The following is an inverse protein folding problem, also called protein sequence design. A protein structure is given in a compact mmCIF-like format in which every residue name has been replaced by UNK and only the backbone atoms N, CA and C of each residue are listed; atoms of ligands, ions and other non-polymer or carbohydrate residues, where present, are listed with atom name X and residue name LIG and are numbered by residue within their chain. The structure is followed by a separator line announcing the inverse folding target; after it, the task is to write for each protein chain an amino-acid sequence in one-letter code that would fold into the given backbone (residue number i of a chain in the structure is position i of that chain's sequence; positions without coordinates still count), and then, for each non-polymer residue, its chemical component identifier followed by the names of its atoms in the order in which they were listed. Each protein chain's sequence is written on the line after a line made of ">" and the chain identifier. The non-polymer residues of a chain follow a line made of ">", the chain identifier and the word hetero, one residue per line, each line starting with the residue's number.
data_IF_806900840932
#
_entry.id   IF_806900840932
#
_cell.length_a   1.000
_cell.length_b   1.000
_cell.length_c   1.000
_cell.angle_alpha   90.00
_cell.angle_beta   90.00
_cell.angle_gamma   90.00
#
_symmetry.space_group_name_H-M   'P 1'
#
loop_
_entity.id
_entity.type
_entity.pdbx_description
1 polymer ?
#
# COMPACT_ATOMS: atom_id res chain seq x y z
N UNK A 1 -2.52 -14.70 -30.15
CA UNK A 1 -2.82 -15.46 -28.76
C UNK A 1 -2.02 -14.94 -27.38
N UNK A 2 -2.67 -14.44 -26.62
CA UNK A 2 -1.83 -13.78 -25.79
C UNK A 2 -1.78 -15.22 -24.95
N UNK A 3 -0.67 -16.11 -24.44
CA UNK A 3 -0.52 -17.56 -23.73
C UNK A 3 -0.15 -16.49 -22.35
N UNK A 4 -1.21 -17.16 -21.51
CA UNK A 4 -0.70 -17.25 -20.09
C UNK A 4 0.88 -17.40 -19.74
N UNK A 5 1.96 -16.54 -19.60
CA UNK A 5 3.01 -17.30 -19.08
C UNK A 5 2.61 -18.21 -17.84
N UNK A 6 3.43 -19.34 -17.62
CA UNK A 6 2.69 -20.65 -16.59
C UNK A 6 4.40 -20.94 -16.25
N UNK A 7 5.18 -20.28 -16.37
CA UNK A 7 7.14 -20.17 -15.97
C UNK A 7 7.35 -20.65 -14.24
N UNK A 8 7.85 -21.24 -13.86
CA UNK A 8 8.66 -20.94 -12.58
C UNK A 8 8.65 -20.09 -11.49
N UNK A 9 8.75 -18.62 -12.39
CA UNK A 9 8.68 -17.62 -11.61
C UNK A 9 7.48 -17.08 -11.03
N UNK A 10 6.07 -17.81 -11.64
CA UNK A 10 4.56 -17.42 -11.19
C UNK A 10 4.20 -18.02 -9.66
N UNK A 11 5.24 -19.33 -9.39
CA UNK A 11 5.17 -20.00 -8.15
C UNK A 11 5.60 -18.51 -7.30
N UNK A 12 6.37 -17.74 -7.37
CA UNK A 12 7.14 -16.94 -6.22
C UNK A 12 5.82 -15.84 -5.92
N UNK A 13 5.46 -15.92 -4.89
CA UNK A 13 4.10 -14.47 -4.59
C UNK A 13 5.15 -13.54 -4.10
N UNK A 14 4.86 -12.35 -4.64
CA UNK A 14 5.13 -10.89 -4.29
C UNK A 14 4.70 -10.26 -2.98
N UNK A 15 5.47 -9.38 -2.51
CA UNK A 15 4.22 -8.59 -1.54
C UNK A 15 3.75 -7.68 -1.82
N UNK A 16 3.25 -7.42 -3.46
CA UNK A 16 2.57 -6.16 -3.81
C UNK A 16 1.40 -7.18 -4.52
N UNK A 17 0.54 -6.12 -4.87
CA UNK A 17 -0.79 -6.43 -5.58
C UNK A 17 -0.09 -7.02 -7.17
N UNK A 18 -0.63 -8.27 -7.84
CA UNK A 18 -0.04 -8.68 -8.79
C UNK A 18 -1.29 -9.31 -10.00
N UNK A 19 -1.91 -8.94 -10.34
CA UNK A 19 -3.01 -9.27 -11.66
C UNK A 19 -2.34 -11.21 -12.02
N UNK A 20 -3.13 -12.27 -11.91
CA UNK A 20 -3.11 -13.41 -12.51
C UNK A 20 -3.18 -13.86 -13.48
N UNK A 21 -4.11 -13.11 -14.15
CA UNK A 21 -4.85 -13.18 -15.35
C UNK A 21 -4.43 -12.28 -16.48
N UNK A 22 -3.05 -11.60 -16.00
CA UNK A 22 -1.94 -10.88 -17.04
C UNK A 22 -1.29 -11.87 -17.63
N UNK A 23 -1.39 -11.86 -19.09
CA UNK A 23 -0.60 -12.51 -19.68
C UNK A 23 1.37 -12.41 -19.60
N UNK A 24 1.51 -11.59 -19.12
CA UNK A 24 2.79 -10.61 -18.53
C UNK A 24 3.32 -10.79 -16.84
N UNK A 25 2.20 -11.42 -16.16
CA UNK A 25 2.41 -11.74 -14.94
C UNK A 25 3.59 -12.42 -15.07
N UNK A 26 4.60 -12.16 -13.98
CA UNK A 26 5.72 -13.13 -13.84
C UNK A 26 5.50 -13.71 -12.62
N UNK A 27 4.57 -12.67 -11.70
CA UNK A 27 5.04 -13.30 -10.52
C UNK A 27 3.13 -13.59 -9.77
N UNK A 28 2.76 -14.46 -8.83
CA UNK A 28 1.64 -14.61 -7.87
C UNK A 28 1.03 -13.70 -7.20
N UNK A 29 -0.18 -12.97 -7.19
CA UNK A 29 -1.15 -12.34 -5.98
C UNK A 29 -1.01 -13.05 -4.99
N UNK A 30 -0.36 -12.09 -3.47
CA UNK A 30 -0.45 -13.17 -2.36
C UNK A 30 -2.33 -13.28 -2.06
N UNK A 31 -2.97 -12.17 -2.80
CA UNK A 31 -4.54 -12.22 -2.06
C UNK A 31 -5.22 -13.26 -3.23
N UNK A 32 -4.72 -13.56 -4.13
CA UNK A 32 -5.55 -14.41 -5.18
C UNK A 32 -4.82 -15.77 -4.93
N UNK A 33 -3.87 -16.35 -4.20
CA UNK A 33 -3.50 -16.95 -3.68
C UNK A 33 -4.02 -17.54 -3.02
N UNK A 34 -4.75 -16.85 -1.40
CA UNK A 34 -5.00 -17.20 -0.47
C UNK A 34 -6.34 -17.61 -0.61
N UNK A 35 -7.21 -16.89 -1.89
CA UNK A 35 -8.31 -17.06 -2.20
C UNK A 35 -8.73 -18.99 -2.69
N UNK A 36 -7.57 -18.49 -3.40
CA UNK A 36 -7.53 -20.12 -4.12
C UNK A 36 -6.92 -21.04 -3.65
N UNK A 37 -6.39 -20.88 -2.73
CA UNK A 37 -6.15 -22.09 -1.38
C UNK A 37 -7.75 -22.50 -0.69
N UNK A 38 -7.98 -21.44 -0.11
CA UNK A 38 -9.34 -21.10 0.50
C UNK A 38 -10.58 -21.93 -0.24
N UNK A 39 -10.44 -21.60 -1.39
CA UNK A 39 -11.73 -22.14 -2.23
C UNK A 39 -11.38 -24.32 -2.57
N UNK A 40 -9.86 -24.22 -2.79
CA UNK A 40 -9.76 -26.18 -2.60
C UNK A 40 -9.83 -26.34 -1.20
N UNK A 41 -9.90 -25.82 0.13
CA UNK A 41 -9.94 -26.14 1.68
C UNK A 41 -8.43 -26.23 1.58
N UNK A 42 -7.53 -26.29 1.08
CA UNK A 42 -6.01 -26.50 1.98
C UNK A 42 -5.53 -25.04 2.40
N UNK A 43 -4.54 -25.19 3.26
CA UNK A 43 -4.25 -23.83 4.03
C UNK A 43 -2.82 -23.28 3.04
N UNK A 44 -2.82 -21.77 3.07
CA UNK A 44 -2.04 -21.01 2.07
C UNK A 44 -0.77 -20.70 3.12
N UNK A 45 0.05 -21.89 3.46
CA UNK A 45 1.39 -21.68 4.15
C UNK A 45 2.56 -20.89 3.20
N UNK A 46 2.35 -20.98 2.16
CA UNK A 46 3.25 -20.55 1.65
C UNK A 46 3.16 -19.20 1.47
N UNK A 47 1.95 -18.49 0.97
CA UNK A 47 1.18 -16.96 0.90
C UNK A 47 1.66 -16.43 2.34
N UNK A 48 0.83 -16.90 3.08
CA UNK A 48 1.07 -16.77 4.64
C UNK A 48 2.28 -16.87 5.23
N UNK A 49 3.05 -17.37 4.86
CA UNK A 49 4.44 -17.52 5.55
C UNK A 49 5.76 -16.14 4.60
N UNK A 50 5.10 -15.64 3.44
CA UNK A 50 5.94 -15.23 2.58
C UNK A 50 5.73 -13.33 3.01
N UNK A 51 4.36 -13.40 3.18
CA UNK A 51 3.49 -12.07 3.65
C UNK A 51 4.32 -11.91 5.39
N UNK A 52 4.41 -12.90 6.05
CA UNK A 52 4.50 -12.83 7.57
C UNK A 52 5.95 -12.14 7.30
N UNK A 53 7.21 -13.15 6.95
CA UNK A 53 8.36 -12.39 6.65
C UNK A 53 8.39 -11.04 6.09
N UNK A 54 8.14 -10.72 4.90
CA UNK A 54 8.43 -9.77 4.49
C UNK A 54 7.35 -8.42 5.38
N UNK A 55 6.42 -8.76 5.72
CA UNK A 55 5.42 -7.90 7.00
C UNK A 55 6.39 -7.69 8.22
N UNK A 56 6.97 -8.52 8.86
CA UNK A 56 7.91 -9.05 9.68
C UNK A 56 9.38 -7.87 9.12
N UNK A 57 10.01 -7.89 8.68
CA UNK A 57 11.02 -7.18 7.91
C UNK A 57 10.44 -5.70 7.88
N UNK A 58 9.51 -5.72 6.81
CA UNK A 58 9.79 -3.68 6.61
C UNK A 58 8.37 -3.30 6.70
N UNK A 59 7.55 -4.12 7.65
CA UNK A 59 6.37 -3.90 7.70
C UNK A 59 5.10 -3.56 6.31
N UNK A 60 4.76 -2.68 5.87
CA UNK A 60 3.39 -1.64 5.36
C UNK A 60 4.56 -1.63 3.98
N UNK A 61 5.93 -1.22 4.02
CA UNK A 61 6.64 -0.50 3.16
C UNK A 61 6.80 -0.99 1.33
N UNK A 62 6.23 -2.25 1.61
CA UNK A 62 6.17 -2.48 -0.40
C UNK A 62 4.78 -2.19 -0.93
N UNK A 63 3.84 -1.42 0.05
CA UNK A 63 2.55 -0.72 -0.51
C UNK A 63 3.76 0.87 -0.87
N UNK A 64 4.13 0.94 -0.26
CA UNK A 64 4.66 2.33 -0.72
C UNK A 64 5.69 2.82 -1.44
N UNK A 65 6.72 1.70 -1.31
CA UNK A 65 7.59 1.43 -2.75
C UNK A 65 7.55 1.00 -3.67
N UNK A 66 7.43 -0.68 -3.48
CA UNK A 66 7.04 -1.41 -4.54
C UNK A 66 5.60 -1.81 -5.65
N UNK A 67 4.75 -0.91 -4.76
CA UNK A 67 3.59 -1.48 -5.80
C UNK A 67 3.16 -0.41 -6.88
N UNK A 68 2.93 -1.28 -7.74
CA UNK A 68 2.95 -0.54 -9.19
C UNK A 68 1.37 0.29 -9.20
N UNK A 69 0.46 -0.12 -8.32
CA UNK A 69 -0.82 0.84 -8.01
C UNK A 69 -0.50 1.85 -7.41
N UNK A 70 -0.25 1.64 -6.45
CA UNK A 70 0.45 2.62 -5.53
C UNK A 70 1.22 4.07 -5.99
N UNK A 71 2.08 3.75 -7.10
CA UNK A 71 2.86 4.58 -8.03
C UNK A 71 1.78 5.25 -8.85
N UNK A 72 0.70 4.56 -9.52
CA UNK A 72 -0.26 4.86 -10.65
C UNK A 72 -1.11 6.27 -9.40
N UNK A 73 -1.48 5.73 -8.84
CA UNK A 73 -2.78 6.58 -7.61
C UNK A 73 -1.28 8.29 -7.23
N UNK A 74 -0.18 8.11 -7.10
CA UNK A 74 0.56 9.01 -6.52
C UNK A 74 0.81 10.09 -7.84
N UNK A 75 0.83 9.34 -9.00
CA UNK A 75 1.01 10.12 -9.94
C UNK A 75 -0.32 10.76 -10.44
N UNK A 76 -1.73 10.36 -10.56
CA UNK A 76 -2.90 10.64 -10.60
C UNK A 76 -3.19 11.49 -9.85
N UNK A 77 -2.77 11.99 -8.43
CA UNK A 77 -2.61 12.79 -7.36
C UNK A 77 -1.91 14.17 -7.26
N UNK A 78 -1.14 14.12 -8.95
CA UNK A 78 -0.14 15.60 -9.17
C UNK A 78 -1.33 15.94 -10.03
N UNK A 79 -2.22 15.77 -10.52
CA UNK A 79 -3.44 16.17 -11.58
C UNK A 79 -4.26 17.43 -10.79
N UNK A 80 -3.91 18.72 -11.44
CA UNK A 80 -4.86 20.06 -10.13
C UNK A 80 -6.12 19.50 -10.23
N UNK A 81 -7.13 18.94 -9.25
CA UNK A 81 -7.88 19.06 -9.40
C UNK A 81 -8.53 19.76 -7.82
N UNK A 82 -9.76 19.07 -7.13
CA UNK A 82 -10.29 19.67 -5.88
C UNK A 82 -9.59 18.52 -5.41
N UNK A 83 -9.06 19.13 -4.04
CA UNK A 83 -8.23 18.03 -2.76
C UNK A 83 -8.94 18.03 -1.89
N UNK A 84 -9.46 17.05 -1.33
CA UNK A 84 -10.11 16.50 -0.34
C UNK A 84 -9.76 15.62 0.62
N UNK A 85 -9.28 15.49 2.01
CA UNK A 85 -8.90 14.42 3.17
C UNK A 85 -9.93 13.45 3.42
N UNK A 86 -9.59 12.34 3.00
CA UNK A 86 -10.61 11.15 3.24
C UNK A 86 -10.65 11.46 4.73
N UNK A 87 -12.15 11.01 5.45
CA UNK A 87 -12.13 10.54 7.03
C UNK A 87 -11.16 9.49 7.55
N UNK A 88 -11.31 9.57 9.06
CA UNK A 88 -10.37 8.52 9.43
C UNK A 88 -10.94 6.93 9.42
N UNK A 89 -12.23 6.95 9.34
CA UNK A 89 -13.47 5.73 9.96
C UNK A 89 -12.94 5.03 8.55
N UNK A 90 -12.62 5.79 7.41
CA UNK A 90 -12.61 4.90 6.19
C UNK A 90 -11.24 4.19 6.25
N UNK A 91 -10.29 4.29 6.70
CA UNK A 91 -9.18 3.38 6.92
C UNK A 91 -9.40 1.84 7.55
N UNK A 92 -10.39 1.76 8.36
CA UNK A 92 -11.24 0.59 8.86
C UNK A 92 -12.17 -0.25 7.96
N UNK A 93 -12.43 0.30 6.61
CA UNK A 93 -13.06 -0.48 5.63
C UNK A 93 -12.23 -1.29 5.06
N UNK A 94 -10.98 -1.45 5.17
CA UNK A 94 -10.00 -1.94 4.67
C UNK A 94 -10.21 -4.19 5.41
N UNK A 95 -10.16 -3.68 6.72
CA UNK A 95 -10.94 -4.88 7.52
C UNK A 95 -12.04 -5.40 7.45
N UNK A 96 -13.14 -5.07 6.77
CA UNK A 96 -14.26 -5.23 6.23
C UNK A 96 -14.16 -6.09 5.15
N UNK A 97 -13.51 -5.37 4.59
CA UNK A 97 -12.84 -5.70 3.10
C UNK A 97 -12.31 -7.15 2.82
N UNK A 98 -11.16 -7.17 3.86
CA UNK A 98 -10.18 -8.41 4.11
C UNK A 98 -10.99 -9.54 4.38
N UNK A 99 -11.94 -9.22 5.64
CA UNK A 99 -12.68 -10.40 6.11
C UNK A 99 -13.74 -10.84 5.18
N UNK A 100 -14.32 -10.23 4.70
CA UNK A 100 -15.66 -10.36 3.60
C UNK A 100 -15.25 -10.91 2.48
N UNK A 101 -14.32 -9.98 1.89
CA UNK A 101 -14.50 -10.40 -0.10
C UNK A 101 -13.21 -11.28 0.34
N UNK A 102 -12.23 -11.26 1.32
CA UNK A 102 -11.34 -12.68 0.91
C UNK A 102 -11.89 -13.79 1.59
N UNK A 103 -12.05 -13.34 2.87
CA UNK A 103 -12.45 -14.96 3.67
C UNK A 103 -13.82 -15.38 3.29
N UNK A 104 -14.70 -14.37 3.99
CA UNK A 104 -16.35 -15.31 3.95
C UNK A 104 -16.84 -15.33 2.51
N UNK A 105 -16.65 -14.65 1.35
CA UNK A 105 -16.95 -14.65 0.00
C UNK A 105 -16.64 -15.88 -0.42
N UNK A 106 -15.42 -16.16 -0.54
CA UNK A 106 -14.90 -17.37 -1.64
C UNK A 106 -14.89 -18.57 -0.43
N UNK A 107 -15.34 -18.50 0.50
CA UNK A 107 -15.56 -19.97 1.30
C UNK A 107 -17.45 -19.91 1.50
N UNK A 108 -18.37 -18.82 0.66
CA UNK A 108 -19.15 -19.24 0.43
C UNK A 108 -19.70 -19.44 -1.21
N UNK A 109 -19.36 -19.04 -1.61
CA UNK A 109 -19.16 -18.90 -3.49
C UNK A 109 -18.58 -19.44 -4.06
N UNK A 110 -17.24 -20.38 -3.32
CA UNK A 110 -16.16 -21.20 -4.10
C UNK A 110 -15.17 -20.28 -5.27
N UNK A 111 -15.49 -19.39 -4.92
CA UNK A 111 -15.14 -18.45 -6.03
C UNK A 111 -13.93 -16.97 -5.97
N UNK A 112 -13.12 -16.93 -6.59
CA UNK A 112 -11.83 -15.35 -6.25
C UNK A 112 -12.53 -14.00 -6.45
N UNK A 113 -13.66 -13.77 -5.61
CA UNK A 113 -13.73 -12.53 -6.23
C UNK A 113 -13.45 -11.53 -6.04
N UNK A 114 -12.43 -11.37 -5.13
CA UNK A 114 -11.20 -10.35 -5.03
C UNK A 114 -10.51 -10.10 -6.30
N UNK A 115 -10.17 -11.36 -6.95
CA UNK A 115 -8.72 -11.34 -7.64
C UNK A 115 -9.77 -10.75 -9.02
N UNK A 116 -11.46 -11.24 -9.33
CA UNK A 116 -12.22 -11.27 -10.53
C UNK A 116 -12.18 -9.38 -10.22
N UNK A 117 -12.91 -8.81 -9.44
CA UNK A 117 -13.35 -7.50 -8.72
C UNK A 117 -12.01 -6.11 -8.76
N UNK A 118 -10.69 -6.63 -8.68
CA UNK A 118 -9.36 -6.18 -8.43
C UNK A 118 -9.48 -4.47 -9.45
N UNK A 119 -9.59 -3.09 -9.04
CA UNK A 119 -9.00 -2.24 -10.19
C UNK A 119 -7.67 -2.67 -10.77
N UNK A 120 -6.84 -2.87 -9.95
CA UNK A 120 -5.50 -2.99 -10.27
C UNK A 120 -5.36 -4.26 -12.12
N UNK A 121 -5.90 -5.26 -11.50
CA UNK A 121 -6.20 -6.26 -12.17
C UNK A 121 -7.03 -5.71 -13.87
N UNK A 122 -7.80 -5.07 -13.67
CA UNK A 122 -8.83 -4.42 -14.75
C UNK A 122 -8.19 -3.70 -15.38
N UNK A 123 -7.05 -2.90 -14.57
CA UNK A 123 -5.98 -1.39 -15.66
C UNK A 123 -5.15 -2.39 -16.56
N UNK A 124 -4.50 -3.46 -15.80
CA UNK A 124 -2.84 -4.15 -16.31
C UNK A 124 -3.62 -5.17 -17.19
N UNK A 125 -4.50 -6.33 -16.75
CA UNK A 125 -4.66 -7.36 -17.49
C UNK A 125 -6.41 -7.04 -18.41
N UNK A 126 -7.45 -6.68 -17.60
CA UNK A 126 -8.67 -6.65 -18.06
C UNK A 126 -8.68 -5.83 -19.41
N UNK A 127 -8.06 -4.64 -19.29
CA UNK A 127 -8.45 -3.71 -20.63
C UNK A 127 -7.81 -3.94 -22.03
N UNK A 128 -6.17 -4.26 -21.70
CA UNK A 128 -5.70 -4.79 -22.76
C UNK A 128 -6.15 -6.04 -23.60
N UNK A 129 -6.45 -7.03 -22.60
CA UNK A 129 -7.34 -8.21 -23.10
C UNK A 129 -7.94 -8.24 -23.94
N UNK A 130 -9.40 -7.60 -24.14
CA UNK A 130 -10.43 -7.01 -24.68
C UNK A 130 -10.22 -6.12 -25.83
N UNK A 131 -9.62 -5.21 -25.67
CA UNK A 131 -8.85 -4.43 -26.92
C UNK A 131 -8.17 -5.38 -27.72
N UNK A 132 -7.13 -6.31 -27.32
CA UNK A 132 -6.56 -6.87 -28.47
C UNK A 132 -7.35 -8.27 -28.77
N UNK A 133 -7.89 -8.38 -28.26
CA UNK A 133 -8.63 -9.78 -28.86
C UNK A 133 -10.23 -9.67 -29.56
N UNK A 134 -10.70 -9.88 -30.22
CA UNK A 134 -12.07 -9.47 -30.98
C UNK A 134 -13.08 -10.52 -30.33
N UNK A 135 -12.13 -11.82 -29.70
CA UNK A 135 -13.28 -13.07 -29.46
C UNK A 135 -13.54 -12.65 -28.47
N UNK A 136 -12.86 -12.18 -27.08
CA UNK A 136 -12.79 -11.88 -25.78
C UNK A 136 -14.08 -10.82 -25.60
N UNK A 137 -14.52 -9.92 -26.57
CA UNK A 137 -16.10 -8.67 -26.65
C UNK A 137 -17.08 -9.81 -26.43
N UNK A 138 -17.29 -10.22 -27.13
CA UNK A 138 -18.39 -10.93 -27.04
C UNK A 138 -18.59 -11.65 -25.42
N UNK A 139 -17.83 -11.61 -24.53
CA UNK A 139 -17.76 -12.29 -23.43
C UNK A 139 -18.17 -10.66 -22.37
N UNK A 140 -17.82 -9.61 -22.91
CA UNK A 140 -17.90 -8.15 -22.00
C UNK A 140 -19.52 -8.75 -21.74
N UNK A 141 -19.98 -8.48 -20.77
CA UNK A 141 -21.24 -8.44 -20.18
C UNK A 141 -21.29 -7.80 -18.95
N UNK A 142 -22.45 -7.64 -18.05
CA UNK A 142 -22.36 -6.90 -16.79
C UNK A 142 -21.30 -6.79 -15.80
N UNK A 143 -20.50 -8.43 -15.77
CA UNK A 143 -19.59 -8.00 -14.48
C UNK A 143 -18.01 -7.51 -15.48
N UNK A 144 -17.82 -6.94 -16.38
CA UNK A 144 -16.96 -6.07 -17.08
C UNK A 144 -17.22 -4.66 -17.29
N UNK A 145 -18.40 -4.03 -16.93
CA UNK A 145 -18.85 -2.77 -16.74
C UNK A 145 -18.81 -2.58 -15.35
N UNK A 146 -19.23 -3.56 -14.43
CA UNK A 146 -18.98 -3.11 -12.55
C UNK A 146 -17.32 -2.94 -12.45
N UNK A 147 -16.49 -3.87 -12.88
CA UNK A 147 -14.81 -3.63 -12.96
C UNK A 147 -14.42 -2.15 -13.28
N UNK A 148 -15.02 -1.77 -14.30
CA UNK A 148 -14.99 -0.39 -15.29
C UNK A 148 -15.30 0.44 -14.44
N UNK A 149 -16.09 0.59 -13.85
CA UNK A 149 -16.76 1.36 -12.75
C UNK A 149 -16.02 1.32 -11.53
N UNK A 150 -15.91 0.34 -10.98
CA UNK A 150 -14.96 0.18 -9.47
C UNK A 150 -13.29 1.37 -10.45
N UNK A 151 -12.59 0.68 -11.30
CA UNK A 151 -11.47 1.61 -11.75
C UNK A 151 -12.05 2.75 -11.86
N UNK A 152 -13.01 3.51 -12.40
CA UNK A 152 -12.78 4.81 -12.85
C UNK A 152 -13.36 5.53 -11.21
N UNK A 153 -14.15 4.76 -10.18
CA UNK A 153 -14.17 5.01 -8.87
C UNK A 153 -12.98 5.43 -8.32
N UNK A 154 -12.04 4.45 -8.34
CA UNK A 154 -10.68 4.91 -7.66
C UNK A 154 -9.57 5.69 -8.66
N UNK A 155 -10.05 5.76 -9.47
CA UNK A 155 -9.23 6.63 -10.35
C UNK A 155 -9.56 8.15 -10.23
N UNK A 156 -10.69 8.49 -10.12
CA UNK A 156 -11.51 9.48 -9.69
C UNK A 156 -11.15 10.62 -8.31
N UNK A 157 -11.08 9.26 -8.05
CA UNK A 157 -10.71 9.63 -6.17
C UNK A 157 -9.45 9.99 -5.84
N UNK A 158 -8.46 9.48 -6.71
CA UNK A 158 -7.17 9.00 -6.54
C UNK A 158 -6.53 10.26 -7.17
N UNK A 159 -7.70 11.38 -8.07
CA UNK A 159 -7.33 12.55 -8.44
C UNK A 159 -7.38 13.65 -7.10
N UNK A 160 -8.21 13.40 -6.18
CA UNK A 160 -8.53 13.99 -5.80
C UNK A 160 -8.00 13.84 -3.79
N UNK A 161 -8.25 12.71 -3.75
CA UNK A 161 -7.18 12.42 -2.29
C UNK A 161 -5.92 11.13 -3.04
N UNK A 162 -5.05 11.49 -1.83
CA UNK A 162 -3.62 10.65 -1.72
C UNK A 162 -4.21 9.06 -1.33
N UNK A 163 -3.62 8.40 -2.78
CA UNK A 163 -3.56 7.00 -2.43
C UNK A 163 -5.24 6.08 -1.81
N UNK A 164 -6.35 6.22 -2.21
CA UNK A 164 -7.47 6.39 -1.65
C UNK A 164 -7.49 4.69 -1.60
N UNK A 165 -7.82 3.64 -2.70
CA UNK A 165 -7.76 2.29 -2.80
C UNK A 165 -6.81 1.97 -1.48
N UNK A 166 -5.27 2.16 -1.67
CA UNK A 166 -4.73 1.79 -0.36
C UNK A 166 -5.10 1.98 0.71
N UNK A 167 -5.77 2.91 1.29
CA UNK A 167 -6.26 3.70 2.18
C UNK A 167 -7.47 2.64 3.07
N UNK A 168 -8.66 2.60 2.41
CA UNK A 168 -9.61 2.39 1.98
C UNK A 168 -10.01 0.74 2.31
N UNK A 169 -9.26 0.21 0.92
CA UNK A 169 -9.90 -0.92 0.53
C UNK A 169 -9.00 -2.19 -0.17
N UNK A 170 -7.93 -2.07 0.07
CA UNK A 170 -6.76 -3.00 -0.14
C UNK A 170 -6.50 -3.72 0.72
N UNK A 171 -6.92 -5.25 0.87
CA UNK A 171 -6.69 -6.70 2.22
C UNK A 171 -5.40 -6.34 1.63
N UNK A 172 -4.61 -6.69 0.84
CA UNK A 172 -2.93 -6.65 0.79
C UNK A 172 -2.56 -5.39 2.19
N UNK A 173 -2.85 -4.57 2.27
CA UNK A 173 -2.54 -2.66 2.94
C UNK A 173 -2.94 -3.41 4.20
N UNK A 174 -3.94 -3.99 4.39
CA UNK A 174 -4.87 -4.37 5.90
C UNK A 174 -4.08 -5.64 6.08
N UNK A 175 -3.24 -7.00 5.91
CA UNK A 175 -2.50 -7.29 6.21
C UNK A 175 -1.09 -6.95 6.74
N UNK A 176 -0.64 -6.37 5.49
CA UNK A 176 0.79 -5.67 6.18
C UNK A 176 0.39 -4.45 7.53
N UNK A 177 -0.68 -3.61 7.80
CA UNK A 177 -1.03 -2.94 8.58
C UNK A 177 -0.72 -3.68 9.66
N UNK A 178 -0.86 -4.63 9.97
CA UNK A 178 -0.88 -4.76 11.02
C UNK A 178 0.79 -5.77 11.84
N UNK A 179 1.54 -5.53 10.85
CA UNK A 179 3.29 -5.78 11.17
C UNK A 179 3.66 -4.76 11.37
N UNK A 180 3.30 -3.30 11.03
CA UNK A 180 3.80 -1.75 10.96
C UNK A 180 4.37 -2.01 12.66
N UNK A 181 3.64 -2.66 13.95
CA UNK A 181 4.07 -2.46 14.95
C UNK A 181 5.23 -3.39 15.51
N UNK A 182 5.12 -4.32 15.20
CA UNK A 182 6.12 -5.36 14.85
C UNK A 182 7.32 -5.59 14.03
N UNK A 183 7.39 -4.66 12.95
CA UNK A 183 8.25 -4.85 12.10
C UNK A 183 9.78 -4.57 12.65
N UNK A 184 10.79 -5.02 11.58
CA UNK A 184 12.19 -4.96 12.14
C UNK A 184 12.54 -3.29 11.67
N UNK A 185 12.09 -2.63 10.41
CA UNK A 185 12.17 -1.30 9.99
C UNK A 185 11.36 -0.85 11.29
N UNK A 186 11.71 0.67 11.88
CA UNK A 186 10.78 1.95 12.24
C UNK A 186 11.14 2.55 12.17
N UNK A 187 9.99 3.73 12.67
CA UNK A 187 10.22 4.69 12.40
C UNK A 187 10.84 5.72 13.49
N UNK A 188 11.75 6.64 13.79
CA UNK A 188 11.39 7.41 15.31
C UNK A 188 11.96 8.51 14.69
N UNK A 189 11.23 9.76 15.74
CA UNK A 189 10.83 11.10 15.77
C UNK A 189 11.96 11.69 17.21
N UNK A 190 12.59 12.59 17.01
CA UNK A 190 12.90 13.28 17.55
C UNK A 190 12.44 14.35 18.43
N UNK A 191 12.16 14.79 19.43
CA UNK A 191 11.40 15.58 20.30
C UNK A 191 12.49 16.81 20.20
N UNK A 192 13.65 16.30 20.94
CA UNK A 192 14.10 17.99 20.85
C UNK A 192 14.87 18.65 19.72
N UNK A 193 14.85 18.17 18.32
CA UNK A 193 14.95 18.45 17.30
C UNK A 193 13.80 19.24 16.42
N UNK A 194 12.39 19.19 17.00
CA UNK A 194 11.29 18.72 16.53
C UNK A 194 10.72 20.48 16.15
N UNK A 195 10.29 21.22 15.42
CA UNK A 195 9.54 22.36 16.01
C UNK A 195 8.36 22.52 15.64
N UNK A 196 7.32 20.71 15.71
CA UNK A 196 6.59 20.75 15.35
C UNK A 196 5.65 21.94 14.05
N UNK A 197 6.26 22.16 13.05
CA UNK A 197 5.85 22.53 12.19
C UNK A 197 4.85 22.27 11.02
N UNK A 198 4.17 20.87 11.44
CA UNK A 198 3.51 20.00 10.56
C UNK A 198 3.64 19.56 9.08
N UNK A 199 5.16 19.84 8.54
CA UNK A 199 5.46 19.72 7.41
C UNK A 199 5.27 18.05 7.01
N UNK A 200 5.58 17.28 7.76
CA UNK A 200 5.04 15.79 8.21
C UNK A 200 4.28 15.30 7.48
N UNK A 201 3.24 15.69 8.50
CA UNK A 201 2.01 14.99 8.10
C UNK A 201 1.24 16.04 7.19
N UNK A 202 1.44 17.40 6.30
CA UNK A 202 1.12 17.43 5.29
C UNK A 202 1.94 16.67 3.92
N UNK A 203 2.85 16.13 3.93
CA UNK A 203 3.37 15.37 3.14
C UNK A 203 2.66 13.86 3.18
N UNK A 204 2.39 13.20 4.46
CA UNK A 204 1.81 12.25 4.93
C UNK A 204 0.71 11.83 3.80
N UNK A 205 0.54 10.41 2.96
CA UNK A 205 -0.18 10.04 1.72
C UNK A 205 -2.02 9.59 3.00
N UNK A 206 -1.10 9.22 3.95
CA UNK A 206 -2.98 8.61 5.02
C UNK A 206 -2.76 9.72 6.28
N UNK A 207 -1.70 10.98 6.00
CA UNK A 207 -2.49 12.00 7.64
C UNK A 207 -2.18 11.53 9.00
N UNK A 208 -0.41 11.13 8.64
CA UNK A 208 -0.50 10.69 10.39
C UNK A 208 0.57 11.46 11.03
N UNK A 209 0.29 12.09 11.71
CA UNK A 209 0.98 12.17 13.23
C UNK A 209 2.01 11.95 13.58
N UNK A 210 3.26 12.03 13.06
CA UNK A 210 4.28 11.09 13.18
C UNK A 210 4.91 11.54 14.40
N UNK A 211 4.86 12.69 15.19
CA UNK A 211 5.16 13.45 16.39
C UNK A 211 4.34 12.62 17.66
N UNK A 212 3.32 11.57 17.35
CA UNK A 212 2.18 11.05 18.15
C UNK A 212 2.24 9.31 17.92
N UNK A 213 2.85 9.33 16.62
CA UNK A 213 2.42 7.72 16.36
C UNK A 213 3.16 7.23 15.07
N UNK A 214 4.70 7.17 15.11
CA UNK A 214 5.18 7.25 13.77
C UNK A 214 5.04 5.88 13.04
N UNK A 215 5.03 4.79 14.19
CA UNK A 215 4.60 3.12 13.89
C UNK A 215 3.53 3.22 13.85
N UNK A 216 2.21 3.94 13.55
CA UNK A 216 1.24 3.85 13.34
C UNK A 216 0.92 2.78 12.57
N UNK A 217 -0.49 1.88 12.49
CA UNK A 217 -0.57 0.75 11.70
C UNK A 217 -1.40 1.06 10.33
N UNK A 218 -1.65 2.17 10.28
CA UNK A 218 -1.81 2.90 8.88
C UNK A 218 -0.73 3.47 7.74
N UNK A 219 0.12 3.67 8.88
CA UNK A 219 1.49 4.09 8.14
C UNK A 219 2.05 3.60 7.02
N UNK A 220 2.05 3.88 5.82
CA UNK A 220 2.44 3.15 4.10
C UNK A 220 4.15 2.83 4.48
N UNK A 221 4.41 3.72 5.13
CA UNK A 221 6.28 3.72 5.48
C UNK A 221 7.03 3.68 4.19
N UNK A 222 5.76 5.05 3.13
CA UNK A 222 6.71 5.70 2.26
C UNK A 222 7.89 6.74 2.17
N UNK A 223 7.79 6.82 3.33
CA UNK A 223 9.21 7.37 3.87
C UNK A 223 9.16 8.90 3.29
N UNK A 224 8.28 9.74 3.17
CA UNK A 224 8.33 11.01 2.48
C UNK A 224 8.37 12.02 3.71
N UNK A 225 8.07 11.34 4.97
CA UNK A 225 8.22 12.01 6.09
C UNK A 225 9.73 12.36 6.82
N UNK A 226 10.38 11.59 6.37
CA UNK A 226 11.73 11.39 6.32
C UNK A 226 13.05 12.87 6.02
N UNK A 227 12.13 13.02 4.89
CA UNK A 227 12.38 14.73 4.68
C UNK A 227 12.91 15.81 5.72
N UNK A 228 12.06 15.63 6.56
CA UNK A 228 11.88 16.14 7.92
C UNK A 228 13.38 15.29 8.81
N UNK A 229 14.19 16.46 9.16
CA UNK A 229 15.54 15.54 10.02
C UNK A 229 15.50 15.32 11.08
N UNK A 230 13.92 15.60 11.83
CA UNK A 230 13.19 14.74 13.14
C UNK A 230 13.17 13.84 13.24
N UNK A 231 13.07 13.11 11.89
CA UNK A 231 12.30 11.83 11.36
C UNK A 231 13.27 11.13 10.56
N UNK A 232 13.28 9.69 11.13
CA UNK A 232 14.83 8.39 10.33
C UNK A 232 13.86 7.39 10.65
N UNK A 233 14.51 6.77 9.55
CA UNK A 233 14.10 5.21 9.45
C UNK A 233 15.01 4.74 10.12
N UNK A 234 14.98 3.16 11.04
CA UNK A 234 15.86 2.85 11.91
C UNK A 234 15.76 1.33 11.77
N UNK A 235 15.91 0.41 12.70
CA UNK A 235 15.78 -0.65 12.95
C UNK A 235 15.86 -0.99 14.70
N UNK A 236 15.32 -1.65 14.83
CA UNK A 236 15.31 -2.34 16.09
C UNK A 236 16.23 -2.53 16.83
N UNK A 237 17.58 -2.70 16.53
CA UNK A 237 19.30 -3.04 17.33
C UNK A 237 19.79 -1.36 17.38
N UNK A 238 18.90 -0.22 16.31
CA UNK A 238 19.54 1.30 16.54
C UNK A 238 19.42 1.67 17.80
N UNK A 239 20.63 1.60 18.95
CA UNK A 239 19.98 2.55 20.28
C UNK A 239 19.59 4.01 20.42
N UNK A 240 20.46 4.37 19.18
CA UNK A 240 21.17 5.95 18.87
C UNK A 240 20.50 6.74 17.89
N UNK A 241 19.68 6.55 17.07
CA UNK A 241 18.98 7.34 15.82
C UNK A 241 19.90 8.70 15.28
N UNK A 242 19.57 9.34 16.43
CA UNK A 242 19.80 10.78 16.71
C UNK A 242 21.34 11.12 16.84
N UNK A 243 22.52 11.40 16.42
CA UNK A 243 23.54 11.83 16.86
C UNK A 243 23.41 13.07 17.40
N UNK A 244 24.09 13.26 18.36
CA UNK A 244 23.97 14.79 18.80
C UNK A 244 24.42 16.03 18.23
N UNK A 245 23.70 17.12 18.29
CA UNK A 245 23.50 18.01 18.12
C UNK A 245 24.07 19.11 17.33
N UNK A 246 25.85 18.06 17.52
CA UNK A 246 27.18 18.87 17.10
C UNK A 246 27.42 18.44 15.18
N UNK A 247 26.48 17.66 14.51
CA UNK A 247 26.66 17.02 13.59
C UNK A 247 26.21 17.45 12.00
N UNK A 248 25.18 18.36 12.50
CA UNK A 248 24.55 18.75 11.85
C UNK A 248 25.10 20.36 10.37
N UNK A 249 25.70 19.78 9.27
CA UNK A 249 26.67 21.02 8.95
C UNK A 249 25.41 22.24 8.51
N UNK A 250 25.12 23.17 8.91
CA UNK A 250 24.42 24.24 8.25
C UNK A 250 23.23 24.64 9.55
N UNK A 251 23.19 24.39 10.55
CA UNK A 251 22.80 25.34 11.68
C UNK A 251 23.54 26.62 12.28
N UNK A 252 23.75 27.19 11.44
CA UNK A 252 24.21 28.59 11.85
C UNK A 252 24.58 29.17 13.19
N UNK A 253 26.22 29.27 14.09
CA UNK A 253 26.41 29.70 14.79
C UNK A 253 25.53 30.57 15.48
N UNK A 254 24.60 31.42 14.80
CA UNK A 254 23.74 32.66 15.05
C UNK A 254 22.32 32.73 16.27
N UNK A 255 21.52 31.16 15.89
CA UNK A 255 20.52 30.99 16.50
C UNK A 255 20.84 30.41 18.09
N UNK A 256 21.74 30.41 18.42
CA UNK A 256 22.25 29.98 19.68
C UNK A 256 22.24 30.73 20.96
N UNK A 257 21.98 32.24 20.85
CA UNK A 257 22.12 33.38 21.87
C UNK A 257 21.02 33.66 21.88
N UNK A 258 19.51 33.68 21.03
CA UNK A 258 18.62 33.99 21.43
C UNK A 258 17.29 33.03 22.02
N UNK A 259 17.77 32.13 21.74
CA UNK A 259 17.03 31.28 22.93
C UNK A 259 17.79 31.17 24.62
N UNK A 260 18.81 31.39 24.59
CA UNK A 260 19.23 31.02 26.18
C UNK A 260 19.24 32.50 26.85
N UNK A 261 18.06 33.51 26.39
CA UNK A 261 17.91 34.83 26.45
C UNK A 261 16.63 35.18 27.06
N UNK A 262 15.45 34.16 26.27
CA UNK A 262 14.20 34.39 26.43
C UNK A 262 13.19 33.30 26.76
#
# INVERSE_FOLDING_TARGET
>A
TATLYQGSLKSFCVPVLNCYACPNALFSCPIGTIQHFMVTGHFPFYALGTLGVVGSAVGRMTCGTLCPFGFFQDILYKFRTWKFSLPQWVRWFRYVVLVSLVFIIPYITHENWFSKLCPMGTLIAGLPWVTLNVNVRSMVKTMFWVKISILLFFVTTSTMTKRPFCRAVCPLGAIFSVFNKASFLKLEWNADTCTRCGKCQKICPVDIRVDREPNSIDCLRCLDCTRCPSVKLTTIFTKEPFKKAESYPGVGREEREEVAVR
#
